data_IF_569041459467
#
_entry.id   IF_569041459467
#
_cell.length_a   1.000
_cell.length_b   1.000
_cell.length_c   1.000
_cell.angle_alpha   90.00
_cell.angle_beta   90.00
_cell.angle_gamma   90.00
#
_symmetry.space_group_name_H-M   'P 1'
#
loop_
_entity.id
_entity.type
_entity.pdbx_description
1 polymer ?
#
# COMPACT_ATOMS: atom_id res chain seq x y z
N UNK A 1 7.99 -7.32 4.98
CA UNK A 1 8.77 -7.99 4.29
C UNK A 1 9.47 -7.44 4.05
N UNK A 2 10.26 -6.34 4.15
CA UNK A 2 11.86 -5.84 4.09
C UNK A 2 12.73 -6.23 5.78
N UNK A 3 12.02 -6.66 6.26
CA UNK A 3 12.63 -6.63 7.99
C UNK A 3 13.23 -8.06 7.46
N UNK A 4 12.44 -9.17 7.45
CA UNK A 4 12.76 -10.72 6.60
C UNK A 4 13.99 -10.75 5.76
N UNK A 5 13.96 -9.78 5.20
CA UNK A 5 14.93 -9.64 3.67
C UNK A 5 16.24 -8.82 4.41
N UNK A 6 15.96 -7.94 5.26
CA UNK A 6 17.29 -7.40 6.14
C UNK A 6 18.07 -8.57 6.99
N UNK A 7 17.14 -9.28 7.60
CA UNK A 7 17.70 -10.52 8.62
C UNK A 7 18.35 -11.68 7.62
N UNK A 8 17.81 -11.77 6.54
CA UNK A 8 18.13 -13.04 5.63
C UNK A 8 19.68 -12.53 5.19
N UNK A 9 19.40 -11.16 4.85
CA UNK A 9 20.99 -10.94 4.00
C UNK A 9 21.51 -10.53 4.92
N UNK A 10 21.37 -9.95 6.13
CA UNK A 10 22.66 -9.95 7.35
C UNK A 10 23.22 -11.33 7.65
N UNK A 11 22.50 -12.57 7.61
CA UNK A 11 23.23 -13.54 7.76
C UNK A 11 24.16 -14.07 7.10
N UNK A 12 23.83 -13.98 5.51
CA UNK A 12 24.44 -14.36 4.47
C UNK A 12 25.31 -13.65 4.80
N UNK A 13 25.76 -12.11 4.67
CA UNK A 13 27.02 -11.45 5.01
C UNK A 13 27.34 -11.99 5.80
N UNK A 14 27.29 -12.43 7.26
CA UNK A 14 27.84 -12.97 8.26
C UNK A 14 28.56 -13.99 7.68
N UNK A 15 27.45 -15.12 7.47
CA UNK A 15 28.41 -16.34 7.00
C UNK A 15 29.43 -16.70 5.79
N UNK A 16 29.43 -15.85 4.80
CA UNK A 16 29.70 -15.93 3.64
C UNK A 16 30.98 -15.12 3.71
N UNK A 17 31.88 -15.98 3.48
CA UNK A 17 33.96 -15.94 3.33
C UNK A 17 34.29 -15.49 1.98
N UNK A 18 33.34 -16.14 1.12
CA UNK A 18 33.92 -16.42 0.13
C UNK A 18 33.54 -15.63 -1.47
N UNK A 19 32.40 -14.88 -0.89
CA UNK A 19 32.17 -13.97 -1.83
C UNK A 19 32.14 -14.75 -3.58
N UNK A 20 31.46 -16.40 -3.57
CA UNK A 20 31.57 -17.17 -4.33
C UNK A 20 29.84 -17.12 -4.65
N UNK A 21 29.03 -16.93 -6.03
CA UNK A 21 27.71 -16.77 -5.73
C UNK A 21 27.03 -18.21 -5.71
N UNK A 22 27.76 -19.73 -5.74
CA UNK A 22 27.64 -20.54 -4.98
C UNK A 22 27.21 -21.26 -3.70
N UNK A 23 28.55 -20.15 -2.86
CA UNK A 23 28.64 -20.30 -1.60
C UNK A 23 27.43 -19.85 -1.55
N UNK A 24 27.05 -18.30 -1.66
CA UNK A 24 26.18 -17.21 -1.49
C UNK A 24 24.31 -18.10 -1.71
N UNK A 25 24.36 -18.98 -2.75
CA UNK A 25 23.24 -19.16 -3.07
C UNK A 25 22.95 -20.58 -1.71
N UNK A 26 23.82 -21.21 -1.15
CA UNK A 26 23.87 -22.13 -0.41
C UNK A 26 23.17 -21.80 0.86
N UNK A 27 23.62 -20.48 1.10
CA UNK A 27 23.55 -19.56 2.48
C UNK A 27 22.14 -19.03 2.57
N UNK A 28 21.69 -18.55 1.73
CA UNK A 28 20.27 -17.95 1.14
C UNK A 28 19.57 -18.98 1.55
N UNK A 29 19.03 -19.87 1.25
CA UNK A 29 18.42 -21.59 0.69
C UNK A 29 18.38 -22.01 2.42
N UNK A 30 19.73 -21.81 3.32
CA UNK A 30 19.57 -21.99 4.75
C UNK A 30 19.05 -20.45 5.39
N UNK A 31 19.12 -19.25 5.21
CA UNK A 31 18.83 -18.31 5.83
C UNK A 31 17.48 -18.06 5.32
N UNK A 32 16.88 -18.29 4.59
CA UNK A 32 14.81 -18.53 4.29
C UNK A 32 14.64 -19.79 5.12
N UNK A 33 14.99 -20.99 5.46
CA UNK A 33 14.56 -22.03 6.16
C UNK A 33 14.38 -21.30 7.75
N UNK A 34 15.45 -20.76 8.26
CA UNK A 34 15.89 -20.02 9.54
C UNK A 34 14.38 -19.00 9.89
N UNK A 35 13.68 -18.53 8.84
CA UNK A 35 12.88 -17.79 9.03
C UNK A 35 11.70 -17.95 9.72
N UNK A 36 11.38 -17.84 11.05
CA UNK A 36 10.69 -18.78 11.85
C UNK A 36 9.67 -17.39 11.83
N UNK A 37 8.21 -18.48 12.30
CA UNK A 37 7.05 -17.63 12.71
C UNK A 37 6.69 -16.50 13.33
N UNK A 38 7.91 -16.23 14.15
CA UNK A 38 8.12 -15.07 15.18
C UNK A 38 8.99 -13.92 14.51
N UNK A 39 9.07 -14.17 13.85
CA UNK A 39 10.38 -13.29 13.23
C UNK A 39 9.18 -12.34 11.85
N UNK A 40 8.03 -13.27 11.30
CA UNK A 40 6.95 -12.83 10.61
C UNK A 40 5.82 -11.94 11.51
N UNK A 41 5.72 -12.45 12.78
CA UNK A 41 5.03 -11.54 13.65
C UNK A 41 5.44 -10.27 14.03
N UNK A 42 6.70 -10.47 13.98
CA UNK A 42 8.09 -9.07 14.51
C UNK A 42 7.36 -7.96 12.78
N UNK A 43 7.03 -8.46 11.99
CA UNK A 43 7.02 -7.82 10.80
C UNK A 43 5.59 -7.14 10.83
N UNK A 44 4.56 -8.23 11.36
CA UNK A 44 3.66 -7.54 11.18
C UNK A 44 3.52 -6.56 12.36
N UNK A 45 3.75 -6.84 13.51
CA UNK A 45 3.72 -5.84 14.44
C UNK A 45 4.08 -3.92 13.99
N UNK A 46 5.61 -4.47 13.29
CA UNK A 46 6.27 -3.28 13.31
C UNK A 46 5.27 -2.28 11.94
N UNK A 47 4.49 -3.16 11.00
CA UNK A 47 3.93 -2.77 10.23
C UNK A 47 2.68 -1.63 11.09
N UNK A 48 2.09 -2.56 11.74
CA UNK A 48 1.27 -2.00 12.80
C UNK A 48 1.34 -1.12 13.07
N UNK A 49 2.31 -0.58 13.95
CA UNK A 49 3.50 0.25 14.99
C UNK A 49 3.18 1.39 13.70
N UNK A 50 4.06 1.33 12.84
CA UNK A 50 4.37 2.31 11.27
C UNK A 50 2.96 3.28 10.96
N UNK A 51 1.96 2.34 10.78
CA UNK A 51 0.28 2.71 10.55
C UNK A 51 -0.30 3.60 11.47
N UNK A 52 -0.01 2.95 13.17
CA UNK A 52 -0.52 3.96 13.96
C UNK A 52 0.59 5.45 13.91
N UNK A 53 1.58 5.35 14.13
CA UNK A 53 2.21 6.54 13.84
C UNK A 53 1.99 7.44 12.82
N UNK A 54 1.78 6.75 11.50
CA UNK A 54 1.59 8.07 10.63
C UNK A 54 0.30 8.16 10.57
N UNK A 55 -0.75 7.65 10.99
CA UNK A 55 -2.41 8.24 11.30
C UNK A 55 -2.36 8.85 12.51
N UNK A 56 -1.54 8.70 13.51
CA UNK A 56 -1.44 10.29 14.77
C UNK A 56 -0.89 11.27 14.23
N UNK A 57 -0.10 11.20 13.20
CA UNK A 57 0.96 12.29 12.79
C UNK A 57 -0.15 12.69 11.69
N UNK A 58 -1.05 12.28 10.72
CA UNK A 58 -1.29 13.24 9.23
C UNK A 58 -2.86 13.15 9.98
N UNK A 59 -3.57 12.50 10.95
CA UNK A 59 -4.80 12.67 11.30
C UNK A 59 -5.51 11.83 10.26
N UNK A 60 -7.16 12.09 10.13
CA UNK A 60 -7.69 11.46 9.22
C UNK A 60 -7.63 12.58 7.73
N UNK A 61 -7.59 11.26 6.59
CA UNK A 61 -8.18 11.64 5.69
C UNK A 61 -9.80 12.73 5.39
N UNK A 62 -10.55 12.09 6.48
CA UNK A 62 -11.57 13.20 6.66
C UNK A 62 -11.82 14.60 6.63
N UNK A 63 -10.60 14.88 8.15
CA UNK A 63 -10.72 16.04 8.70
C UNK A 63 -9.71 16.62 7.36
N UNK A 64 -8.92 16.08 6.46
CA UNK A 64 -8.56 17.07 5.67
C UNK A 64 -9.49 17.37 4.88
N UNK A 65 -10.40 16.16 3.90
CA UNK A 65 -11.76 16.35 3.16
C UNK A 65 -12.04 17.03 3.29
N UNK A 66 -13.08 17.46 4.70
CA UNK A 66 -13.80 19.04 5.10
C UNK A 66 -12.85 19.90 4.68
N UNK A 67 -11.58 20.14 4.92
CA UNK A 67 -11.19 21.78 4.89
C UNK A 67 -10.85 22.12 3.50
N UNK A 68 -11.10 21.00 2.52
CA UNK A 68 -11.06 21.30 1.03
C UNK A 68 -12.74 21.41 0.22
N UNK A 69 -13.20 21.30 1.25
CA UNK A 69 -14.84 21.70 0.78
C UNK A 69 -14.89 23.25 0.43
N UNK A 70 -14.83 23.48 -1.12
CA UNK A 70 -15.00 25.00 -1.33
C UNK A 70 -16.37 24.83 -1.17
N UNK A 71 -17.29 25.49 -0.41
CA UNK A 71 -18.33 26.04 -0.81
C UNK A 71 -18.82 27.13 -1.85
N UNK A 72 -19.20 26.30 -2.95
CA UNK A 72 -19.68 27.04 -4.28
C UNK A 72 -20.89 27.78 -3.97
N UNK A 73 -20.88 29.13 -3.46
CA UNK A 73 -22.21 29.71 -3.24
C UNK A 73 -22.68 30.01 -5.20
N UNK A 74 -23.75 29.76 -5.00
CA UNK A 74 -24.33 29.47 -5.88
C UNK A 74 -24.71 31.18 -7.15
N UNK A 75 -23.38 31.12 -7.56
CA UNK A 75 -23.17 31.87 -8.61
C UNK A 75 -23.89 31.94 -10.09
N UNK A 76 -25.33 32.54 -9.77
CA UNK A 76 -26.13 32.64 -11.25
C UNK A 76 -26.95 31.36 -12.14
N UNK A 77 -28.48 31.49 -11.87
CA UNK A 77 -28.87 30.28 -12.72
C UNK A 77 -28.42 30.55 -14.30
N UNK A 78 -27.92 29.66 -13.97
CA UNK A 78 -27.49 29.11 -15.60
C UNK A 78 -28.84 28.34 -16.20
N UNK A 79 -29.80 28.76 -16.58
CA UNK A 79 -31.02 28.43 -17.42
C UNK A 79 -30.86 27.56 -18.32
N UNK A 80 -30.51 26.02 -18.16
CA UNK A 80 -30.58 25.31 -19.06
C UNK A 80 -31.37 24.70 -19.59
N UNK A 81 -31.85 24.70 -20.57
CA UNK A 81 -32.46 25.10 -21.79
C UNK A 81 -32.54 23.69 -22.18
N UNK A 82 -33.93 22.79 -21.58
CA UNK A 82 -34.23 21.02 -22.14
C UNK A 82 -34.00 21.16 -23.83
N UNK A 83 -33.13 20.56 -24.49
CA UNK A 83 -33.29 20.37 -25.72
C UNK A 83 -34.13 18.84 -25.65
N UNK A 84 -35.38 18.61 -26.17
CA UNK A 84 -35.42 16.81 -25.89
C UNK A 84 -34.75 16.48 -26.85
N UNK A 85 -33.90 16.13 -26.76
CA UNK A 85 -33.08 14.84 -27.72
C UNK A 85 -33.95 12.95 -27.56
N UNK A 86 -34.51 12.72 -28.26
CA UNK A 86 -35.28 11.75 -28.66
C UNK A 86 -34.48 10.55 -28.21
N UNK A 87 -34.84 9.36 -26.60
CA UNK A 87 -34.75 8.01 -26.14
C UNK A 87 -34.50 7.48 -27.72
N UNK A 88 -33.02 7.50 -27.90
CA UNK A 88 -33.08 5.63 -28.86
C UNK A 88 -32.87 5.09 -27.50
N UNK A 89 -34.37 3.89 -27.90
CA UNK A 89 -34.41 2.92 -27.69
C UNK A 89 -33.48 1.20 -28.08
N UNK A 90 -32.26 1.60 -27.39
CA UNK A 90 -31.62 0.38 -27.64
C UNK A 90 -31.74 -0.86 -26.77
N UNK A 91 -32.17 -1.98 -27.04
CA UNK A 91 -32.81 -2.97 -27.33
C UNK A 91 -32.08 -3.81 -25.99
N UNK A 92 -33.04 -3.83 -25.22
CA UNK A 92 -33.28 -5.64 -24.51
C UNK A 92 -34.12 -6.07 -25.00
N UNK A 93 -33.47 -6.38 -25.82
CA UNK A 93 -34.04 -7.62 -26.37
C UNK A 93 -33.38 -9.04 -26.71
N UNK A 94 -34.08 -9.92 -25.97
CA UNK A 94 -33.78 -11.80 -26.31
C UNK A 94 -32.30 -11.92 -25.58
#
# INVERSE_FOLDING_TARGET
MELIWAQVKGEIAYKDKSFKIKDVRKLLDEALLNVTVDDWKKCIKHADKLQEEDFAESGTIDDAIERIVIKLQDDSESSFSEREDEVFKLRTLN
#
